data_IF_838871010023
#
_entry.id   IF_838871010023
#
_cell.length_a   1.000
_cell.length_b   1.000
_cell.length_c   1.000
_cell.angle_alpha   90.00
_cell.angle_beta   90.00
_cell.angle_gamma   90.00
#
_symmetry.space_group_name_H-M   'P 1'
#
loop_
_entity.id
_entity.type
_entity.pdbx_description
1 polymer ?
#
# COMPACT_ATOMS: atom_id res chain seq x y z
N UNK A 1 -27.07 24.91 66.52
CA UNK A 1 -26.52 25.97 65.29
C UNK A 1 -25.04 25.66 65.10
N UNK A 2 -24.14 24.73 64.67
CA UNK A 2 -24.22 24.04 63.84
C UNK A 2 -23.28 23.18 64.27
N UNK A 3 -22.99 22.01 64.62
CA UNK A 3 -22.49 20.54 65.07
C UNK A 3 -22.00 20.17 63.39
N UNK A 4 -23.35 20.09 62.56
CA UNK A 4 -23.57 19.79 61.41
C UNK A 4 -22.34 20.31 60.20
N UNK A 5 -21.97 21.63 60.14
CA UNK A 5 -20.96 22.37 59.61
C UNK A 5 -19.15 21.60 59.60
N UNK A 6 -19.02 21.89 60.96
CA UNK A 6 -17.72 20.70 61.44
C UNK A 6 -17.73 19.05 60.91
N UNK A 7 -18.96 18.97 61.21
CA UNK A 7 -18.95 16.83 60.83
C UNK A 7 -18.76 17.20 58.98
N UNK A 8 -19.30 18.18 58.44
CA UNK A 8 -19.12 18.35 57.34
C UNK A 8 -17.83 18.28 56.42
N UNK A 9 -17.07 19.69 57.31
CA UNK A 9 -15.32 19.71 57.09
C UNK A 9 -14.98 18.52 57.20
N UNK A 10 -14.86 17.89 58.23
CA UNK A 10 -14.10 16.28 58.68
C UNK A 10 -14.26 15.63 57.79
N UNK A 11 -15.44 15.31 57.17
CA UNK A 11 -15.40 14.30 56.03
C UNK A 11 -15.25 14.55 54.67
N UNK A 12 -14.86 15.82 54.75
CA UNK A 12 -13.59 15.94 53.28
C UNK A 12 -12.83 15.96 53.37
N UNK A 13 -11.88 16.14 54.17
CA UNK A 13 -10.68 16.26 54.90
C UNK A 13 -10.25 14.27 54.93
N UNK A 14 -11.14 13.46 54.73
CA UNK A 14 -10.80 12.05 54.18
C UNK A 14 -10.79 11.54 52.96
N UNK A 15 -11.49 12.44 52.24
CA UNK A 15 -11.94 11.84 50.87
C UNK A 15 -11.14 12.53 49.65
N UNK A 16 -9.53 12.49 49.67
CA UNK A 16 -8.80 12.68 48.54
C UNK A 16 -7.08 12.22 48.59
N UNK A 17 -7.16 10.78 48.70
CA UNK A 17 -5.63 10.41 48.19
C UNK A 17 -5.83 8.88 47.59
N UNK A 18 -5.26 8.09 46.87
CA UNK A 18 -5.32 8.40 45.42
C UNK A 18 -5.32 6.81 45.33
N UNK A 19 -6.47 6.25 44.98
CA UNK A 19 -6.75 4.98 43.97
C UNK A 19 -8.41 4.28 44.58
N UNK A 20 -8.37 4.27 42.73
CA UNK A 20 -10.18 4.29 42.66
C UNK A 20 -10.03 4.48 41.72
N UNK A 21 -9.90 4.67 40.19
CA UNK A 21 -10.24 5.30 38.87
C UNK A 21 -9.70 4.42 37.91
N UNK A 22 -10.28 3.47 38.31
CA UNK A 22 -10.10 2.01 37.03
C UNK A 22 -11.77 1.59 37.27
N UNK A 23 -12.20 1.20 36.42
CA UNK A 23 -13.44 0.22 36.24
C UNK A 23 -15.12 0.78 36.36
N UNK A 24 -15.73 1.34 35.19
CA UNK A 24 -17.01 1.05 34.92
C UNK A 24 -17.83 2.21 35.52
N UNK A 25 -18.08 3.07 34.73
CA UNK A 25 -20.08 2.91 34.14
C UNK A 25 -19.83 3.34 32.71
N UNK A 26 -20.04 2.95 32.09
CA UNK A 26 -20.75 2.74 30.42
C UNK A 26 -22.14 3.18 30.89
N UNK A 27 -22.68 4.11 29.98
CA UNK A 27 -24.20 4.71 29.87
C UNK A 27 -24.44 6.26 29.81
N UNK A 28 -24.43 6.78 29.36
CA UNK A 28 -25.60 8.04 28.91
C UNK A 28 -25.89 8.52 27.98
N UNK A 29 -27.35 8.45 27.78
CA UNK A 29 -28.48 8.76 26.64
C UNK A 29 -28.07 9.27 25.40
N UNK A 30 -28.77 8.42 24.70
CA UNK A 30 -28.96 8.54 23.09
C UNK A 30 -30.04 9.58 22.90
N UNK A 31 -29.92 10.81 22.79
CA UNK A 31 -31.10 11.94 22.30
C UNK A 31 -31.47 11.40 21.33
N UNK A 32 -32.81 10.74 21.18
CA UNK A 32 -33.73 10.38 19.95
C UNK A 32 -34.29 11.14 19.54
N UNK A 33 -34.35 12.94 19.40
CA UNK A 33 -34.80 13.43 18.49
C UNK A 33 -33.60 13.74 17.51
N UNK A 34 -32.67 13.64 17.34
CA UNK A 34 -31.45 14.01 16.23
C UNK A 34 -32.24 13.15 15.15
N UNK A 35 -32.28 11.61 15.35
CA UNK A 35 -32.77 10.34 14.48
C UNK A 35 -33.54 11.10 13.15
N UNK A 36 -35.19 11.81 13.78
CA UNK A 36 -35.83 11.54 12.47
C UNK A 36 -35.83 12.94 11.70
N UNK A 37 -34.64 14.31 11.95
CA UNK A 37 -34.44 14.71 10.91
C UNK A 37 -33.25 14.38 9.78
N UNK A 38 -32.57 13.25 10.16
CA UNK A 38 -31.36 12.71 9.03
C UNK A 38 -32.07 11.66 7.70
N UNK A 39 -33.41 11.43 8.54
CA UNK A 39 -34.23 10.27 7.31
C UNK A 39 -35.00 10.58 6.22
N UNK A 40 -35.05 12.21 6.17
CA UNK A 40 -36.47 12.90 5.20
C UNK A 40 -34.95 13.37 4.41
N UNK A 41 -33.60 13.91 4.87
CA UNK A 41 -32.91 14.25 3.81
C UNK A 41 -31.74 13.42 2.75
N UNK A 42 -31.95 12.22 3.41
CA UNK A 42 -31.46 11.26 2.96
C UNK A 42 -32.54 10.76 1.94
N UNK A 43 -33.58 10.52 1.67
CA UNK A 43 -34.32 9.77 0.57
C UNK A 43 -34.60 11.75 -0.76
N UNK A 44 -34.36 12.54 -0.07
CA UNK A 44 -34.71 13.89 -1.18
C UNK A 44 -33.11 13.34 -1.96
N UNK A 45 -31.82 13.16 -1.05
CA UNK A 45 -30.69 13.36 -1.66
C UNK A 45 -30.70 11.69 -2.94
N UNK A 46 -31.41 11.12 -2.64
CA UNK A 46 -31.60 9.52 -3.29
C UNK A 46 -32.44 10.10 -4.24
N UNK A 47 -33.61 10.42 -4.76
CA UNK A 47 -34.13 11.65 -5.74
C UNK A 47 -33.71 11.72 -6.63
N UNK A 48 -32.55 13.31 -6.25
CA UNK A 48 -32.28 13.88 -7.43
C UNK A 48 -31.27 13.31 -8.18
N UNK A 49 -30.17 11.76 -7.47
CA UNK A 49 -29.01 11.35 -7.98
C UNK A 49 -30.03 10.42 -8.81
N UNK A 50 -31.17 9.67 -8.78
CA UNK A 50 -31.62 8.78 -9.89
C UNK A 50 -32.05 9.70 -10.76
N UNK A 51 -32.79 11.32 -10.73
CA UNK A 51 -33.07 11.90 -11.84
C UNK A 51 -31.94 12.62 -12.76
N UNK A 52 -30.84 12.51 -12.06
CA UNK A 52 -29.57 13.29 -12.54
C UNK A 52 -28.85 12.06 -13.48
N UNK A 53 -28.84 10.86 -12.86
CA UNK A 53 -28.62 9.85 -13.95
C UNK A 53 -29.66 9.26 -14.82
N UNK A 54 -30.80 9.94 -15.05
CA UNK A 54 -31.78 9.36 -16.69
C UNK A 54 -31.56 10.72 -17.28
N UNK A 55 -31.28 11.57 -17.22
CA UNK A 55 -31.14 12.71 -17.31
C UNK A 55 -29.53 12.45 -18.79
N UNK A 56 -28.55 12.24 -17.84
CA UNK A 56 -27.30 11.50 -18.29
C UNK A 56 -27.72 10.12 -19.61
N UNK A 57 -28.35 9.11 -19.09
CA UNK A 57 -28.85 8.17 -20.11
C UNK A 57 -29.65 8.63 -21.54
N UNK A 58 -30.76 9.40 -21.16
CA UNK A 58 -31.19 10.00 -22.16
C UNK A 58 -30.29 10.73 -23.29
N UNK A 59 -29.33 11.61 -22.69
CA UNK A 59 -28.62 12.71 -23.82
C UNK A 59 -27.84 11.36 -24.31
N UNK A 60 -27.05 10.58 -23.63
CA UNK A 60 -26.38 9.70 -24.54
C UNK A 60 -26.73 8.81 -25.61
N UNK A 61 -28.29 8.57 -25.18
CA UNK A 61 -29.39 7.70 -26.01
C UNK A 61 -29.33 8.41 -27.30
N UNK A 62 -29.78 10.02 -27.19
CA UNK A 62 -29.70 11.27 -28.32
C UNK A 62 -28.38 10.92 -29.25
N UNK A 63 -27.11 11.36 -28.39
CA UNK A 63 -26.11 11.12 -29.40
C UNK A 63 -25.73 9.70 -29.94
N UNK A 64 -26.22 8.83 -29.31
CA UNK A 64 -25.92 7.14 -30.26
C UNK A 64 -26.81 7.01 -31.77
N UNK A 65 -28.57 7.90 -31.38
CA UNK A 65 -29.47 7.78 -32.66
C UNK A 65 -28.56 8.66 -34.01
N UNK A 66 -27.93 10.06 -33.38
CA UNK A 66 -27.56 10.65 -34.56
C UNK A 66 -26.24 10.30 -35.24
N UNK A 67 -25.63 9.47 -34.19
CA UNK A 67 -24.22 9.02 -35.28
C UNK A 67 -24.70 7.36 -36.16
N UNK A 68 -25.92 7.35 -36.03
CA UNK A 68 -26.29 5.88 -36.45
C UNK A 68 -26.65 6.53 -37.87
N UNK A 69 -27.52 8.15 -37.72
CA UNK A 69 -27.82 8.19 -39.18
C UNK A 69 -27.19 9.39 -39.76
N UNK A 70 -26.04 9.30 -39.34
CA UNK A 70 -24.75 9.99 -40.18
C UNK A 70 -23.80 9.72 -40.41
N UNK A 71 -23.55 8.17 -40.61
CA UNK A 71 -22.98 7.40 -41.44
C UNK A 71 -22.92 7.15 -42.49
N UNK A 72 -22.18 7.86 -43.62
CA UNK A 72 -21.88 7.53 -44.83
C UNK A 72 -21.32 6.27 -45.64
N UNK A 73 -21.74 5.25 -46.68
CA UNK A 73 -21.07 4.38 -46.49
C UNK A 73 -19.85 5.06 -47.68
N UNK A 74 -18.20 4.60 -47.00
CA UNK A 74 -17.25 4.81 -47.86
C UNK A 74 -16.80 3.19 -48.77
N UNK A 75 -16.66 3.88 -49.92
CA UNK A 75 -16.64 2.11 -51.17
C UNK A 75 -14.94 2.17 -51.17
N UNK A 76 -15.09 0.73 -50.92
CA UNK A 76 -13.22 0.49 -50.36
C UNK A 76 -12.83 -0.24 -52.00
N UNK A 77 -11.53 0.92 -52.63
CA UNK A 77 -10.80 0.95 -54.06
C UNK A 77 -10.13 -0.47 -53.33
N UNK A 78 -9.77 -1.30 -53.97
CA UNK A 78 -8.57 -2.51 -54.01
C UNK A 78 -7.26 -1.62 -54.59
N UNK A 79 -6.13 -1.93 -53.40
CA UNK A 79 -4.42 -1.81 -54.02
C UNK A 79 -4.06 -2.90 -54.44
N UNK A 80 -3.21 -3.33 -55.52
CA UNK A 80 -2.25 -4.14 -55.62
C UNK A 80 -1.36 -4.99 -54.98
N UNK A 81 -1.24 -6.20 -54.86
CA UNK A 81 0.13 -6.29 -53.56
C UNK A 81 1.70 -5.80 -53.18
N UNK A 82 1.70 -5.50 -52.61
CA UNK A 82 3.05 -4.99 -52.31
C UNK A 82 3.66 -6.06 -51.58
N UNK A 83 5.21 -6.77 -51.87
CA UNK A 83 6.20 -7.21 -51.03
C UNK A 83 5.75 -7.46 -49.52
N UNK A 84 6.08 -8.47 -49.12
CA UNK A 84 6.05 -9.14 -47.83
C UNK A 84 6.86 -7.97 -46.96
N UNK A 85 6.30 -6.95 -46.60
CA UNK A 85 7.12 -6.36 -45.07
C UNK A 85 7.03 -7.10 -44.12
N UNK A 86 8.13 -6.68 -43.92
CA UNK A 86 8.81 -7.19 -42.07
C UNK A 86 7.79 -6.96 -41.58
N UNK A 87 7.53 -8.38 -41.10
CA UNK A 87 6.17 -8.15 -40.02
C UNK A 87 6.70 -7.52 -38.40
N UNK A 88 6.20 -6.49 -38.48
CA UNK A 88 6.20 -5.33 -37.04
C UNK A 88 5.41 -6.13 -36.06
N UNK A 89 6.80 -6.53 -35.38
CA UNK A 89 6.13 -7.09 -34.11
C UNK A 89 4.99 -6.72 -33.39
N UNK A 90 3.91 -6.93 -33.50
CA UNK A 90 2.28 -6.81 -32.51
C UNK A 90 2.56 -6.97 -31.42
N UNK A 91 2.22 -5.92 -30.43
CA UNK A 91 2.20 -5.75 -28.83
C UNK A 91 1.38 -7.01 -28.48
N UNK A 92 2.05 -7.39 -27.12
CA UNK A 92 1.24 -8.70 -26.71
C UNK A 92 -0.40 -8.10 -26.45
N UNK A 93 -1.69 -8.72 -26.10
CA UNK A 93 -2.31 -8.65 -25.95
C UNK A 93 -3.32 -9.30 -24.73
N UNK A 94 -3.59 -8.46 -24.13
CA UNK A 94 -4.54 -8.62 -22.46
C UNK A 94 -6.08 -9.15 -22.74
N UNK A 95 -6.32 -10.43 -23.24
CA UNK A 95 -7.68 -10.89 -23.65
C UNK A 95 -8.82 -10.62 -22.87
N UNK A 96 -8.17 -10.62 -21.64
CA UNK A 96 -9.44 -10.78 -20.70
C UNK A 96 -8.65 -10.28 -18.92
N UNK A 97 -9.72 -9.82 -18.40
CA UNK A 97 -9.14 -9.71 -17.13
C UNK A 97 -10.36 -9.75 -16.54
N UNK A 98 -9.77 -11.52 -15.32
CA UNK A 98 -10.92 -11.70 -14.73
C UNK A 98 -10.97 -11.50 -13.23
N UNK A 99 -11.30 -10.93 -12.44
CA UNK A 99 -10.96 -10.54 -10.80
C UNK A 99 -12.28 -11.90 -10.38
N UNK A 100 -11.16 -12.01 -9.52
CA UNK A 100 -11.64 -12.89 -7.95
C UNK A 100 -12.17 -13.38 -7.16
N UNK A 101 -12.66 -12.98 -6.22
CA UNK A 101 -12.68 -12.91 -4.49
C UNK A 101 -13.32 -13.87 -4.02
N UNK A 102 -12.54 -14.41 -2.38
CA UNK A 102 -12.98 -15.43 -1.99
C UNK A 102 -12.82 -15.10 -0.14
N UNK A 103 -12.97 -15.86 0.68
CA UNK A 103 -12.67 -15.92 2.04
C UNK A 103 -11.34 -15.49 2.20
N UNK A 104 -10.15 -15.63 1.34
CA UNK A 104 -8.76 -15.29 2.01
C UNK A 104 -8.16 -14.33 1.03
N UNK A 105 -8.69 -13.48 -0.22
CA UNK A 105 -8.49 -12.36 -0.85
C UNK A 105 -8.96 -11.92 -1.92
N UNK A 106 -8.26 -11.51 -2.90
CA UNK A 106 -8.55 -10.86 -4.21
C UNK A 106 -7.55 -11.60 -5.55
N UNK A 107 -7.94 -12.45 -5.94
CA UNK A 107 -7.22 -12.79 -7.12
C UNK A 107 -7.14 -12.07 -8.07
N UNK A 108 -6.86 -11.76 -9.01
CA UNK A 108 -6.73 -10.58 -10.20
C UNK A 108 -6.11 -11.60 -11.62
N UNK A 109 -7.25 -12.17 -12.46
CA UNK A 109 -6.20 -12.85 -13.62
C UNK A 109 -6.31 -12.44 -14.67
N UNK A 110 -5.29 -12.15 -15.17
CA UNK A 110 -4.62 -11.35 -16.94
C UNK A 110 -4.07 -12.60 -17.61
N UNK A 111 -5.33 -12.70 -18.71
CA UNK A 111 -5.01 -13.68 -19.90
C UNK A 111 -4.47 -12.85 -21.32
N UNK A 112 -3.45 -13.70 -21.52
CA UNK A 112 -2.42 -12.56 -22.21
C UNK A 112 -2.50 -13.65 -23.50
N UNK A 113 -2.17 -13.12 -24.65
CA UNK A 113 -2.09 -14.42 -26.24
C UNK A 113 -0.55 -14.73 -26.26
N UNK A 114 0.56 -14.23 -25.11
CA UNK A 114 1.71 -14.61 -25.34
C UNK A 114 2.45 -14.12 -24.26
N UNK A 115 3.26 -14.56 -23.48
CA UNK A 115 4.80 -14.17 -22.52
C UNK A 115 4.79 -13.11 -22.50
N UNK A 116 5.19 -12.12 -21.23
CA UNK A 116 5.76 -10.58 -21.11
C UNK A 116 6.02 -10.59 -20.08
N UNK A 117 7.55 -9.69 -20.41
CA UNK A 117 8.08 -9.01 -19.43
C UNK A 117 7.47 -7.53 -18.69
N UNK A 118 7.43 -7.68 -17.36
CA UNK A 118 7.00 -6.68 -16.82
C UNK A 118 8.13 -6.71 -15.51
N UNK A 119 7.63 -5.10 -15.20
CA UNK A 119 8.21 -4.52 -13.74
C UNK A 119 7.42 -4.22 -12.76
N UNK A 120 7.93 -4.70 -11.92
CA UNK A 120 7.05 -4.18 -10.33
C UNK A 120 7.56 -3.33 -9.43
N UNK A 121 6.66 -2.18 -9.11
CA UNK A 121 7.18 -1.57 -8.40
C UNK A 121 6.59 -1.33 -7.09
N UNK A 122 6.41 -1.24 -6.24
CA UNK A 122 5.85 -1.27 -4.47
C UNK A 122 6.12 -0.23 -3.73
N UNK A 123 5.20 0.89 -3.43
CA UNK A 123 4.90 2.06 -2.84
C UNK A 123 3.85 1.76 -1.65
N UNK A 124 4.22 2.19 -0.44
CA UNK A 124 3.43 2.27 1.12
C UNK A 124 1.90 2.02 0.51
N UNK A 125 1.38 0.85 0.42
CA UNK A 125 0.04 0.54 0.11
C UNK A 125 -0.05 0.50 -0.63
N UNK A 126 0.48 0.54 -2.20
CA UNK A 126 0.08 0.53 -3.55
C UNK A 126 0.88 -0.44 -4.35
N UNK A 127 0.71 -1.69 -4.89
CA UNK A 127 1.64 -2.14 -6.15
C UNK A 127 1.50 -1.97 -7.61
N UNK A 128 2.46 -1.33 -8.12
CA UNK A 128 1.83 -1.53 -10.02
C UNK A 128 3.07 -2.75 -10.94
N UNK A 129 2.28 -2.83 -11.26
CA UNK A 129 3.13 -3.83 -12.49
C UNK A 129 2.88 -3.01 -13.90
N UNK A 130 3.98 -2.81 -14.71
CA UNK A 130 3.94 -2.43 -15.99
C UNK A 130 4.24 -3.53 -16.98
N UNK A 131 3.86 -3.77 -17.69
CA UNK A 131 3.82 -4.80 -18.76
C UNK A 131 4.10 -3.96 -20.08
N UNK A 132 5.27 -4.68 -20.69
CA UNK A 132 6.15 -3.65 -21.56
C UNK A 132 5.37 -4.07 -22.92
N UNK A 133 5.13 -3.47 -23.78
CA UNK A 133 4.76 -3.62 -25.28
C UNK A 133 3.76 -4.21 -25.29
N UNK A 134 2.58 -4.05 -24.23
CA UNK A 134 1.41 -4.80 -24.09
C UNK A 134 0.14 -3.85 -24.54
N UNK A 135 -0.96 -4.73 -25.06
CA UNK A 135 -1.78 -3.81 -24.96
C UNK A 135 -3.54 -4.40 -24.33
N UNK A 136 -4.32 -3.88 -23.82
CA UNK A 136 -5.73 -4.29 -23.10
C UNK A 136 -6.35 -4.14 -24.21
N UNK A 137 -7.45 -5.15 -24.42
CA UNK A 137 -8.28 -5.10 -25.49
C UNK A 137 -9.51 -4.86 -24.86
N UNK A 138 -9.86 -3.37 -24.86
CA UNK A 138 -11.09 -2.98 -24.49
C UNK A 138 -10.89 -1.60 -23.44
N UNK A 139 -12.05 -1.01 -22.78
CA UNK A 139 -11.74 0.05 -21.74
C UNK A 139 -11.02 -0.36 -20.72
N UNK A 140 -10.80 0.24 -19.75
CA UNK A 140 -10.29 0.40 -18.22
C UNK A 140 -11.15 -0.70 -17.52
N UNK A 141 -10.01 -1.33 -17.20
CA UNK A 141 -10.92 -2.09 -15.96
C UNK A 141 -10.27 -2.22 -14.50
N UNK A 142 -11.99 -1.77 -13.62
CA UNK A 142 -10.95 -1.75 -12.27
C UNK A 142 -12.25 -2.01 -11.47
N UNK A 143 -11.73 -2.31 -10.03
CA UNK A 143 -12.79 -2.78 -8.90
C UNK A 143 -12.27 -1.97 -7.52
N UNK A 144 -13.19 -2.62 -6.74
CA UNK A 144 -13.06 -2.30 -5.07
C UNK A 144 -13.19 -3.39 -4.43
N UNK A 145 -12.69 -3.71 -3.55
CA UNK A 145 -12.91 -4.83 -2.51
C UNK A 145 -13.02 -4.54 -1.34
N UNK A 146 -13.65 -4.75 -0.37
CA UNK A 146 -13.40 -3.71 1.16
C UNK A 146 -14.09 -5.16 2.35
N UNK A 147 -13.01 -5.73 3.10
CA UNK A 147 -13.60 -6.87 4.30
C UNK A 147 -12.65 -6.14 5.47
N UNK A 148 -13.27 -6.66 6.66
CA UNK A 148 -12.84 -6.27 8.08
C UNK A 148 -12.09 -4.79 8.33
N UNK A 149 -12.96 -3.73 7.58
CA UNK A 149 -11.88 -2.32 7.55
C UNK A 149 -11.21 -2.36 6.74
N UNK A 150 -10.45 -3.38 5.81
CA UNK A 150 -9.40 -3.11 4.64
C UNK A 150 -10.43 -3.18 3.55
N UNK A 151 -9.56 -2.16 3.00
CA UNK A 151 -10.41 -1.91 1.28
C UNK A 151 -8.32 -1.59 0.25
N UNK A 152 -9.44 -2.67 -0.71
CA UNK A 152 -8.07 -2.73 -1.42
C UNK A 152 -9.04 -2.51 -3.32
N UNK A 153 -8.40 -1.31 -3.66
CA UNK A 153 -9.00 -0.95 -5.26
C UNK A 153 -7.79 -1.07 -6.34
N UNK A 154 -7.97 -1.95 -7.14
CA UNK A 154 -7.72 -2.32 -8.30
C UNK A 154 -7.79 -2.09 -9.70
N UNK A 155 -7.01 -1.51 -10.54
CA UNK A 155 -7.15 -0.86 -12.20
C UNK A 155 -6.09 -1.15 -12.95
N UNK A 156 -6.48 -1.84 -14.35
CA UNK A 156 -5.99 -2.28 -15.60
C UNK A 156 -6.25 -1.06 -16.51
N UNK A 157 -5.15 -0.49 -17.05
CA UNK A 157 -5.43 0.34 -17.89
C UNK A 157 -3.68 0.54 -18.68
N UNK A 158 -4.25 1.08 -20.43
CA UNK A 158 -2.92 1.41 -21.29
C UNK A 158 -2.62 2.48 -20.94
N UNK A 159 -1.30 2.77 -20.62
CA UNK A 159 0.06 3.45 -20.29
C UNK A 159 0.69 3.43 -21.29
N UNK A 160 0.10 4.52 -22.16
CA UNK A 160 1.21 4.67 -23.71
C UNK A 160 1.27 2.90 -24.56
N UNK A 161 2.18 2.61 -24.75
CA UNK A 161 2.88 1.36 -25.71
C UNK A 161 2.54 0.29 -24.35
N UNK A 162 2.35 0.34 -23.11
CA UNK A 162 2.44 -0.50 -21.56
C UNK A 162 1.06 -0.97 -21.63
N UNK A 163 0.87 -1.51 -20.67
CA UNK A 163 -0.44 -1.83 -19.49
C UNK A 163 0.13 -1.89 -18.23
N UNK A 164 -0.89 -0.78 -17.35
CA UNK A 164 -0.78 -0.51 -16.31
C UNK A 164 -1.83 -1.60 -15.27
N UNK A 165 -0.92 -2.20 -13.84
CA UNK A 165 -1.85 -2.64 -13.54
C UNK A 165 -1.63 -2.23 -11.99
N UNK A 166 -2.65 -1.42 -11.31
CA UNK A 166 -2.37 -0.95 -9.86
C UNK A 166 -2.93 -1.27 -9.12
N UNK A 167 -2.76 -1.49 -7.77
CA UNK A 167 -3.53 -2.29 -6.72
C UNK A 167 -3.51 -0.94 -5.46
N UNK A 168 -3.90 -0.40 -4.94
CA UNK A 168 -4.02 0.26 -3.93
C UNK A 168 -4.98 -0.42 -2.27
N UNK A 169 -4.11 -0.31 -1.61
CA UNK A 169 -4.81 -1.05 -0.08
C UNK A 169 -4.74 0.60 1.03
N UNK A 170 -5.66 0.29 1.47
CA UNK A 170 -6.02 0.86 2.73
C UNK A 170 -5.56 0.58 4.16
N UNK A 171 -4.62 0.95 4.63
CA UNK A 171 -3.82 -0.11 5.27
C UNK A 171 -2.18 -0.25 5.36
N UNK A 172 -1.79 -0.53 6.16
CA UNK A 172 0.13 -1.25 5.98
C UNK A 172 -0.07 -1.97 4.74
N UNK A 173 1.36 -2.05 4.61
CA UNK A 173 1.81 -2.73 2.98
C UNK A 173 0.91 -3.63 2.48
N UNK A 174 0.72 -3.25 1.06
CA UNK A 174 0.02 -4.20 0.45
C UNK A 174 0.80 -5.44 -0.12
N UNK A 175 0.16 -6.83 0.46
CA UNK A 175 0.77 -8.00 0.64
C UNK A 175 0.33 -8.36 -1.11
N UNK A 176 1.24 -8.39 -1.89
CA UNK A 176 0.94 -9.12 -3.21
C UNK A 176 1.89 -10.44 -3.72
N UNK A 177 1.54 -11.12 -4.20
CA UNK A 177 1.75 -12.07 -4.83
C UNK A 177 1.55 -12.18 -6.60
N UNK A 178 2.68 -12.35 -7.14
CA UNK A 178 2.20 -12.66 -8.85
C UNK A 178 2.84 -13.98 -9.63
N UNK A 179 2.44 -14.12 -10.52
CA UNK A 179 2.65 -15.54 -10.98
C UNK A 179 2.60 -16.15 -11.98
N UNK A 180 3.37 -15.77 -13.68
CA UNK A 180 3.00 -16.11 -14.98
C UNK A 180 3.10 -17.53 -15.59
N UNK A 181 2.54 -17.97 -15.44
CA UNK A 181 1.94 -19.42 -16.36
C UNK A 181 1.28 -19.48 -17.63
N UNK A 182 1.94 -20.47 -17.93
CA UNK A 182 1.45 -21.18 -19.39
C UNK A 182 -0.05 -21.84 -19.25
N UNK A 183 -1.01 -21.31 -20.22
CA UNK A 183 -2.41 -21.82 -19.71
C UNK A 183 -2.71 -22.48 -21.19
N UNK A 184 -2.07 -23.42 -21.74
CA UNK A 184 -2.07 -23.94 -22.71
C UNK A 184 -1.40 -23.41 -24.00
N UNK A 185 -2.14 -22.51 -25.04
CA UNK A 185 -1.89 -21.67 -25.83
C UNK A 185 -1.58 -20.41 -25.91
N UNK A 186 -1.97 -19.96 -24.85
CA UNK A 186 -2.40 -18.58 -23.95
C UNK A 186 -1.30 -18.79 -22.54
N UNK A 187 -1.23 -17.17 -21.54
CA UNK A 187 -0.39 -17.57 -20.62
C UNK A 187 -0.97 -16.43 -20.01
N UNK A 188 -0.97 -16.68 -18.60
CA UNK A 188 -2.02 -16.44 -17.46
C UNK A 188 -1.41 -15.58 -15.96
N UNK A 189 -1.48 -14.17 -16.14
CA UNK A 189 -0.69 -13.55 -14.70
C UNK A 189 -1.33 -13.36 -14.01
N UNK A 190 -1.50 -14.17 -12.99
CA UNK A 190 -2.19 -14.19 -11.33
C UNK A 190 -1.47 -13.57 -10.43
N UNK A 191 -2.30 -12.14 -9.87
CA UNK A 191 -1.86 -11.56 -9.12
C UNK A 191 -2.88 -11.50 -7.59
N UNK A 192 -2.55 -12.50 -6.56
CA UNK A 192 -2.89 -12.76 -5.42
C UNK A 192 -2.52 -11.82 -4.33
N UNK A 193 -3.54 -11.39 -3.61
CA UNK A 193 -4.01 -10.62 -2.44
C UNK A 193 -4.44 -10.87 -1.13
N UNK A 194 -3.79 -11.30 -0.40
CA UNK A 194 -4.47 -11.83 0.88
C UNK A 194 -5.23 -10.88 1.73
N UNK A 195 -6.01 -10.79 2.00
CA UNK A 195 -6.95 -10.12 2.78
C UNK A 195 -6.90 -10.39 4.33
N UNK A 196 -6.71 -11.79 4.70
CA UNK A 196 -6.96 -12.37 5.96
C UNK A 196 -5.83 -12.27 6.72
N UNK A 197 -5.48 -11.96 8.15
CA UNK A 197 -4.64 -12.25 8.79
C UNK A 197 -4.12 -13.74 8.02
N UNK A 198 -2.79 -14.07 8.25
CA UNK A 198 -2.28 -15.82 8.05
C UNK A 198 -3.07 -16.43 9.62
N UNK A 199 -3.59 -17.21 9.50
CA UNK A 199 -3.77 -18.20 9.67
C UNK A 199 -2.48 -19.07 10.19
N UNK A 200 -1.86 -18.87 11.45
CA UNK A 200 -0.64 -19.67 12.00
C UNK A 200 -1.20 -21.10 11.17
N UNK A 201 -0.43 -21.16 10.44
CA UNK A 201 -0.17 -22.74 9.93
C UNK A 201 0.73 -23.39 11.21
N UNK A 202 -0.53 -23.86 12.07
CA UNK A 202 -0.54 -24.35 13.14
C UNK A 202 0.68 -25.97 12.96
N UNK A 203 1.86 -25.39 12.85
CA UNK A 203 2.90 -25.85 13.00
C UNK A 203 2.61 -26.26 14.73
N UNK A 204 1.81 -26.95 15.39
CA UNK A 204 1.42 -28.00 15.91
C UNK A 204 2.05 -29.19 15.43
N UNK A 205 3.45 -29.72 16.14
CA UNK A 205 4.03 -30.74 16.08
C UNK A 205 3.34 -31.77 16.34
N UNK A 206 2.57 -32.37 15.38
CA UNK A 206 1.50 -33.68 15.46
C UNK A 206 2.35 -34.72 16.35
N UNK A 207 1.60 -34.19 17.79
CA UNK A 207 1.41 -36.01 18.50
C UNK A 207 1.71 -37.01 18.53
N UNK A 208 2.62 -37.44 16.93
CA UNK A 208 2.17 -38.81 16.77
C UNK A 208 2.24 -40.04 17.27
N UNK A 209 2.65 -39.69 19.02
CA UNK A 209 2.54 -40.66 19.93
C UNK A 209 1.24 -41.46 20.28
N UNK A 210 0.26 -40.50 19.78
CA UNK A 210 -1.00 -40.74 20.42
C UNK A 210 -2.09 -40.90 19.44
N UNK A 211 -1.56 -41.42 18.13
CA UNK A 211 -2.89 -42.00 17.03
C UNK A 211 -2.88 -43.53 17.87
N UNK A 212 -4.33 -43.58 17.89
CA UNK A 212 -5.02 -44.80 17.88
C UNK A 212 -4.99 -45.94 17.26
N UNK A 213 -4.21 -47.45 17.37
CA UNK A 213 -3.80 -47.95 17.01
C UNK A 213 -5.18 -48.60 15.57
N UNK A 214 -4.24 -48.25 14.25
CA UNK A 214 -5.23 -49.03 13.68
C UNK A 214 -6.36 -50.04 13.48
N UNK A 215 -7.23 -50.07 13.56
CA UNK A 215 -8.13 -51.00 13.95
C UNK A 215 -8.00 -51.73 12.20
N UNK A 216 -7.88 -52.92 11.90
CA UNK A 216 -7.66 -53.70 10.77
C UNK A 216 -9.11 -53.12 10.10
N UNK A 217 -9.73 -52.40 9.17
CA UNK A 217 -10.50 -52.61 7.93
C UNK A 217 -10.07 -53.46 7.09
N UNK A 218 -11.34 -54.74 7.13
CA UNK A 218 -11.40 -55.51 6.70
C UNK A 218 -10.93 -55.02 5.04
N UNK A 219 -10.21 -56.00 3.94
CA UNK A 219 -9.57 -56.30 2.58
C UNK A 219 -10.65 -55.78 1.81
N UNK A 220 -10.97 -54.74 1.07
CA UNK A 220 -11.72 -53.70 0.23
C UNK A 220 -11.40 -54.74 -0.87
N UNK A 221 -11.95 -55.80 -1.05
CA UNK A 221 -11.47 -56.42 -3.19
C UNK A 221 -10.91 -55.03 -3.77
N UNK A 222 -9.82 -55.20 -4.14
CA UNK A 222 -9.65 -54.26 -5.69
C UNK A 222 -10.30 -54.77 -6.83
N UNK A 223 -10.69 -53.82 -7.00
CA UNK A 223 -11.62 -54.13 -8.31
C UNK A 223 -10.41 -54.08 -9.93
N UNK A 224 -10.32 -55.88 -10.40
CA UNK A 224 -9.98 -55.77 -11.26
C UNK A 224 -10.16 -54.34 -12.52
N UNK A 225 -8.43 -54.05 -12.89
CA UNK A 225 -8.67 -53.11 -13.71
C UNK A 225 -8.92 -53.53 -14.91
N UNK A 226 -9.21 -52.61 -15.64
CA UNK A 226 -10.08 -52.61 -17.42
C UNK A 226 -9.52 -53.42 -18.54
N UNK A 227 -9.47 -54.07 -19.38
CA UNK A 227 -9.55 -55.26 -20.44
C UNK A 227 -8.29 -54.37 -21.81
N UNK A 228 -8.20 -53.21 -21.59
CA UNK A 228 -7.81 -52.52 -22.37
C UNK A 228 -6.37 -51.82 -21.59
N UNK A 229 -6.00 -52.34 -20.76
CA UNK A 229 -4.13 -52.08 -20.39
C UNK A 229 -3.52 -53.60 -20.89
N UNK A 230 -4.23 -54.49 -21.31
CA UNK A 230 -3.64 -55.75 -22.01
C UNK A 230 -3.84 -55.87 -23.20
N UNK A 231 -4.31 -55.11 -24.68
CA UNK A 231 -4.27 -55.25 -26.11
C UNK A 231 -2.95 -55.24 -26.34
N UNK A 232 -2.60 -56.34 -27.05
CA UNK A 232 -1.44 -56.81 -27.80
C UNK A 232 -1.38 -55.66 -29.00
N UNK A 233 -0.15 -54.88 -29.25
CA UNK A 233 0.32 -54.00 -30.15
C UNK A 233 0.44 -54.59 -31.85
N UNK A 234 -0.60 -54.51 -32.82
CA UNK A 234 -0.47 -54.90 -33.96
C UNK A 234 1.23 -54.78 -34.88
N UNK A 235 1.59 -55.92 -35.17
CA UNK A 235 2.60 -56.15 -35.64
C UNK A 235 3.33 -54.75 -36.91
N UNK A 236 4.69 -54.89 -37.05
CA UNK A 236 5.09 -53.60 -38.12
C UNK A 236 5.22 -55.18 -39.32
N UNK A 237 4.82 -54.42 -40.30
CA UNK A 237 5.06 -54.92 -41.65
C UNK A 237 6.84 -54.24 -41.93
N UNK A 238 7.20 -55.10 -42.70
CA UNK A 238 8.65 -55.59 -43.36
C UNK A 238 9.74 -54.21 -43.58
N UNK A 239 10.44 -53.90 -43.01
CA UNK A 239 11.40 -52.59 -43.21
C UNK A 239 11.64 -52.63 -44.94
N UNK A 240 11.70 -51.42 -45.13
CA UNK A 240 12.86 -51.08 -46.33
C UNK A 240 14.38 -50.98 -45.53
N UNK A 241 15.14 -50.66 -46.34
CA UNK A 241 16.63 -50.53 -46.15
C UNK A 241 17.06 -49.10 -45.84
N UNK A 242 18.02 -49.04 -44.91
CA UNK A 242 17.98 -47.47 -44.15
C UNK A 242 18.77 -46.70 -45.34
N UNK A 243 19.15 -45.53 -45.07
CA UNK A 243 19.75 -44.80 -45.76
C UNK A 243 21.63 -44.58 -44.35
N UNK A 244 22.57 -44.36 -45.03
CA UNK A 244 23.17 -44.61 -44.76
C UNK A 244 23.77 -43.59 -43.40
N UNK A 245 24.05 -44.31 -42.48
CA UNK A 245 24.31 -43.86 -40.95
C UNK A 245 24.46 -42.46 -40.86
N UNK A 246 24.03 -41.44 -40.34
CA UNK A 246 24.14 -39.87 -39.65
C UNK A 246 24.46 -40.64 -38.48
N UNK A 247 25.79 -40.03 -37.76
CA UNK A 247 26.21 -41.11 -36.39
C UNK A 247 24.96 -39.82 -35.36
N UNK A 248 24.84 -40.77 -34.45
CA UNK A 248 24.04 -39.63 -33.35
C UNK A 248 25.22 -38.74 -32.83
N UNK A 249 25.13 -37.40 -33.22
CA UNK A 249 25.66 -36.29 -31.60
C UNK A 249 24.99 -36.67 -30.40
N UNK A 250 25.77 -36.94 -29.69
CA UNK A 250 25.33 -37.14 -28.25
C UNK A 250 24.70 -36.22 -27.95
N UNK A 251 23.48 -36.52 -27.19
CA UNK A 251 22.56 -35.33 -26.35
C UNK A 251 23.18 -34.64 -25.98
N UNK A 252 23.83 -33.23 -25.95
CA UNK A 252 24.47 -32.06 -24.94
C UNK A 252 23.54 -32.40 -24.36
N UNK A 253 23.59 -32.50 -23.36
CA UNK A 253 22.90 -32.88 -21.88
C UNK A 253 22.21 -31.46 -21.70
N UNK A 254 21.08 -32.06 -21.83
CA UNK A 254 19.84 -30.46 -21.37
C UNK A 254 21.02 -29.85 -20.21
N UNK A 255 20.76 -28.45 -20.24
CA UNK A 255 21.56 -27.41 -18.77
C UNK A 255 20.61 -27.91 -17.89
N UNK A 256 21.14 -28.41 -16.89
CA UNK A 256 20.43 -29.08 -15.81
C UNK A 256 20.30 -27.45 -14.99
N UNK A 257 19.42 -26.80 -15.41
CA UNK A 257 19.11 -25.58 -14.73
C UNK A 257 18.36 -26.26 -13.11
N UNK A 258 19.66 -26.36 -12.43
CA UNK A 258 19.07 -26.56 -10.71
C UNK A 258 18.42 -25.11 -10.07
N UNK A 259 17.15 -25.24 -10.51
CA UNK A 259 16.48 -24.51 -8.93
C UNK A 259 16.90 -24.25 -8.56
N UNK A 260 17.91 -23.80 -7.81
CA UNK A 260 17.95 -23.33 -6.14
C UNK A 260 16.43 -22.67 -5.72
N UNK A 261 16.00 -23.24 -4.92
CA UNK A 261 15.14 -23.13 -4.08
C UNK A 261 15.07 -20.87 -3.62
N UNK A 262 14.21 -20.11 -3.80
CA UNK A 262 14.26 -18.96 -4.25
C UNK A 262 14.48 -18.42 -2.53
N UNK A 263 15.63 -18.38 -2.11
CA UNK A 263 16.02 -17.47 -0.70
C UNK A 263 15.44 -16.11 -0.87
N UNK A 264 14.85 -15.65 0.35
CA UNK A 264 14.05 -14.43 0.16
C UNK A 264 15.43 -13.88 0.37
N UNK A 265 16.05 -12.34 -0.53
CA UNK A 265 17.00 -11.49 0.52
C UNK A 265 16.29 -11.26 2.13
N UNK A 266 17.64 -11.16 2.62
CA UNK A 266 17.68 -11.15 3.82
C UNK A 266 17.41 -9.58 4.71
N UNK A 267 17.13 -8.38 3.50
CA UNK A 267 16.51 -7.17 3.51
C UNK A 267 15.32 -7.03 3.37
N UNK A 268 14.69 -8.15 2.64
CA UNK A 268 13.11 -8.47 2.85
C UNK A 268 12.62 -9.02 3.63
N UNK A 269 13.62 -10.29 4.54
CA UNK A 269 12.81 -11.02 5.57
C UNK A 269 12.93 -9.63 6.82
N UNK A 270 13.99 -8.82 6.74
CA UNK A 270 14.69 -8.04 8.23
C UNK A 270 13.04 -6.85 8.08
N UNK A 271 12.60 -6.65 6.30
CA UNK A 271 11.56 -5.49 6.62
C UNK A 271 10.03 -6.27 6.62
N UNK A 272 9.88 -7.31 6.45
CA UNK A 272 9.05 -8.21 6.82
C UNK A 272 8.66 -8.27 8.53
N UNK A 273 10.17 -9.08 9.38
CA UNK A 273 10.31 -8.53 10.62
C UNK A 273 9.83 -6.98 11.17
N UNK A 274 10.28 -6.15 10.57
CA UNK A 274 9.56 -4.52 10.93
C UNK A 274 8.02 -4.57 11.08
N UNK A 275 7.39 -4.73 9.50
CA UNK A 275 6.53 -4.75 9.28
C UNK A 275 4.90 -5.86 10.82
N UNK A 276 5.80 -6.92 10.54
CA UNK A 276 5.57 -7.98 11.89
C UNK A 276 5.38 -7.25 13.24
N UNK A 277 5.86 -6.25 13.54
CA UNK A 277 6.36 -5.57 14.95
C UNK A 277 8.01 -5.93 15.40
N UNK A 278 8.28 -7.31 15.18
CA UNK A 278 9.49 -8.22 15.43
C UNK A 278 10.39 -7.45 15.22
N UNK A 279 11.15 -6.06 16.14
CA UNK A 279 12.45 -5.30 15.96
C UNK A 279 13.79 -5.95 16.47
N UNK A 280 13.72 -6.90 17.04
CA UNK A 280 14.84 -7.65 17.75
C UNK A 280 15.40 -8.61 16.39
N UNK A 281 14.51 -9.20 15.70
CA UNK A 281 15.11 -10.11 14.75
C UNK A 281 15.41 -9.40 13.75
N UNK A 282 14.47 -7.78 13.26
CA UNK A 282 15.12 -6.99 12.17
C UNK A 282 16.15 -6.51 12.41
N UNK A 283 16.72 -5.52 13.25
CA UNK A 283 17.66 -5.53 13.99
C UNK A 283 18.73 -6.31 13.60
N UNK A 284 18.88 -7.59 13.82
CA UNK A 284 19.82 -8.50 13.57
C UNK A 284 20.51 -8.99 11.89
N UNK A 285 18.84 -9.13 11.28
CA UNK A 285 18.87 -9.32 10.33
C UNK A 285 19.92 -8.08 9.58
N UNK A 286 19.40 -6.59 9.90
CA UNK A 286 20.12 -5.81 9.31
C UNK A 286 21.47 -5.31 9.84
N UNK A 287 21.80 -5.47 10.55
CA UNK A 287 23.26 -5.22 11.11
C UNK A 287 24.01 -6.48 10.76
N UNK A 288 23.73 -7.87 10.14
CA UNK A 288 24.43 -8.85 9.61
C UNK A 288 24.57 -8.10 8.32
N UNK A 289 23.38 -7.51 7.76
CA UNK A 289 23.50 -7.08 6.39
C UNK A 289 24.86 -5.82 6.32
N UNK A 290 24.67 -4.68 6.94
CA UNK A 290 25.53 -3.87 7.42
C UNK A 290 27.11 -4.85 6.94
N UNK A 291 27.47 -5.65 8.02
CA UNK A 291 28.40 -6.14 8.09
C UNK A 291 29.10 -6.85 6.69
N UNK A 292 28.33 -7.35 6.20
CA UNK A 292 28.59 -8.11 4.52
C UNK A 292 28.26 -7.11 3.49
N UNK A 293 27.42 -5.56 3.34
CA UNK A 293 27.75 -4.80 2.17
C UNK A 293 28.35 -3.65 2.52
N UNK A 294 28.66 -3.49 3.78
CA UNK A 294 29.37 -2.27 4.11
C UNK A 294 28.52 -1.01 4.34
N UNK A 295 28.89 0.21 4.23
CA UNK A 295 27.66 1.43 3.90
C UNK A 295 26.95 1.20 2.58
N UNK A 296 26.04 0.68 2.41
CA UNK A 296 24.65 0.40 1.61
C UNK A 296 23.68 1.26 2.21
N UNK A 297 23.45 2.35 1.47
CA UNK A 297 22.52 3.43 1.66
C UNK A 297 20.97 2.76 2.52
N UNK A 298 20.87 1.65 1.62
CA UNK A 298 19.27 1.22 2.05
C UNK A 298 19.51 0.32 3.05
N UNK A 299 20.16 -0.47 3.49
CA UNK A 299 20.62 -1.09 4.53
C UNK A 299 20.83 -0.19 5.91
N UNK A 300 21.88 0.65 5.94
CA UNK A 300 21.42 1.90 6.82
C UNK A 300 20.47 2.84 7.46
N UNK A 301 19.89 3.01 6.22
CA UNK A 301 18.28 3.36 6.33
C UNK A 301 17.73 2.75 7.36
N UNK A 302 17.44 1.12 5.83
CA UNK A 302 16.39 0.47 7.15
C UNK A 302 16.96 -0.03 8.63
N UNK A 303 17.99 -0.09 8.73
CA UNK A 303 18.41 -0.10 10.16
C UNK A 303 18.79 0.60 11.28
N UNK A 304 18.29 1.88 10.70
CA UNK A 304 18.14 3.42 11.49
C UNK A 304 16.74 3.51 11.71
N UNK A 305 15.47 3.01 10.62
CA UNK A 305 14.36 2.98 10.57
C UNK A 305 13.92 1.85 11.90
N UNK A 306 14.83 0.59 11.52
CA UNK A 306 14.60 -0.47 12.46
C UNK A 306 14.76 -0.05 14.91
N UNK A 307 15.98 0.25 14.55
CA UNK A 307 16.18 1.35 16.08
C UNK A 307 14.76 2.17 16.30
N UNK A 308 14.49 3.36 15.17
CA UNK A 308 13.89 4.21 15.72
C UNK A 308 12.17 3.23 15.93
N UNK A 309 11.73 2.27 15.50
CA UNK A 309 10.90 1.59 15.69
C UNK A 309 10.92 0.70 17.09
N UNK A 310 12.11 0.60 17.32
CA UNK A 310 12.61 0.23 18.81
C UNK A 310 12.46 0.65 19.81
N UNK A 311 12.41 1.71 19.80
CA UNK A 311 12.34 2.71 20.69
C UNK A 311 14.14 2.16 20.79
N UNK A 312 14.94 2.29 20.44
CA UNK A 312 16.40 2.07 20.62
C UNK A 312 16.86 3.45 20.77
N UNK A 313 16.61 4.19 21.00
CA UNK A 313 16.84 5.42 20.46
C UNK A 313 18.67 6.21 20.80
N UNK A 314 19.14 5.41 21.73
CA UNK A 314 20.40 5.88 22.58
C UNK A 314 21.45 5.07 21.25
N UNK A 315 21.36 3.98 20.87
CA UNK A 315 22.13 2.84 19.84
C UNK A 315 22.02 3.29 18.41
N UNK A 316 20.81 4.20 18.26
CA UNK A 316 20.89 5.14 17.23
C UNK A 316 21.26 6.48 17.40
N UNK A 317 21.21 7.20 18.41
CA UNK A 317 22.19 8.55 18.38
C UNK A 317 23.64 8.23 18.39
N UNK A 318 23.76 7.37 19.20
CA UNK A 318 25.54 6.94 19.06
C UNK A 318 25.68 6.31 17.70
N UNK A 319 25.35 5.24 16.49
CA UNK A 319 25.69 4.99 15.36
C UNK A 319 25.52 5.62 14.62
N UNK A 320 24.23 6.35 14.63
CA UNK A 320 23.76 7.26 12.58
C UNK A 320 24.99 8.28 12.80
N UNK A 321 25.12 9.09 13.25
CA UNK A 321 26.15 9.99 13.24
C UNK A 321 27.29 10.12 12.17
N UNK A 322 28.13 8.85 12.58
CA UNK A 322 28.85 8.14 11.97
C UNK A 322 28.78 7.83 10.66
N UNK A 323 27.49 6.91 10.52
CA UNK A 323 27.65 6.75 8.98
C UNK A 323 26.45 7.78 8.25
N UNK A 324 25.95 8.95 9.00
CA UNK A 324 25.60 10.17 8.27
C UNK A 324 27.04 11.18 7.58
N UNK A 325 28.29 11.04 8.37
CA UNK A 325 29.58 11.12 8.06
C UNK A 325 29.84 10.62 6.78
N UNK A 326 29.69 9.68 6.66
CA UNK A 326 30.23 9.08 5.37
C UNK A 326 29.46 9.35 3.54
N UNK A 327 27.83 9.61 3.80
CA UNK A 327 27.02 10.01 2.99
C UNK A 327 26.11 11.04 3.47
N UNK A 328 27.27 12.60 3.47
CA UNK A 328 26.42 13.43 3.65
C UNK A 328 25.18 14.14 2.79
N UNK A 329 24.77 13.43 1.86
CA UNK A 329 23.82 13.42 0.71
C UNK A 329 22.71 13.18 0.99
N UNK A 330 22.37 12.01 2.62
CA UNK A 330 21.60 10.85 2.76
C UNK A 330 21.07 11.87 3.52
N UNK A 331 19.29 12.30 2.45
CA UNK A 331 18.67 13.62 3.30
C UNK A 331 17.50 12.50 4.13
N UNK A 332 17.26 11.20 3.74
CA UNK A 332 16.56 10.22 4.93
C UNK A 332 17.39 9.84 6.17
N UNK A 333 18.63 9.48 5.98
CA UNK A 333 19.18 9.29 6.97
C UNK A 333 19.54 10.72 7.92
N UNK A 334 19.69 11.55 7.52
CA UNK A 334 19.59 13.07 8.14
C UNK A 334 18.48 12.74 8.86
N UNK A 335 16.88 12.73 8.37
CA UNK A 335 15.68 13.17 8.91
C UNK A 335 15.36 11.89 10.16
N UNK A 336 16.11 10.76 9.96
CA UNK A 336 15.50 10.04 11.10
C UNK A 336 16.57 10.27 12.29
N UNK A 337 18.21 10.28 11.82
CA UNK A 337 18.80 11.29 12.83
C UNK A 337 17.88 12.42 13.77
N UNK A 338 17.19 13.32 12.87
CA UNK A 338 16.73 14.83 13.69
C UNK A 338 15.24 14.09 14.48
N UNK A 339 14.77 12.66 14.08
CA UNK A 339 13.59 12.39 14.68
C UNK A 339 13.74 11.94 16.09
N UNK A 340 15.12 10.70 15.93
CA UNK A 340 15.76 10.18 17.24
C UNK A 340 16.01 11.70 18.20
N UNK A 341 16.43 12.55 18.01
CA UNK A 341 17.05 13.66 18.42
C UNK A 341 15.39 14.52 19.28
N UNK A 342 14.50 14.28 18.40
CA UNK A 342 12.91 15.26 18.82
C UNK A 342 12.56 14.41 19.91
N UNK A 343 12.78 13.08 19.77
CA UNK A 343 12.47 11.93 20.88
C UNK A 343 13.45 12.01 21.93
N UNK A 344 14.38 12.23 22.20
CA UNK A 344 14.97 12.30 22.73
C UNK A 344 15.01 14.04 23.71
N UNK A 345 14.29 14.62 23.12
CA UNK A 345 14.23 16.31 23.65
C UNK A 345 15.05 17.08 23.41
N UNK A 346 16.02 16.60 22.43
CA UNK A 346 17.08 17.27 21.65
C UNK A 346 16.81 18.05 20.69
N UNK A 347 15.68 18.94 20.92
CA UNK A 347 15.22 19.62 19.33
C UNK A 347 15.95 20.72 18.97
N UNK A 348 16.72 21.25 19.22
CA UNK A 348 18.07 21.84 18.87
C UNK A 348 19.08 21.57 18.09
N UNK A 349 19.46 20.35 18.96
CA UNK A 349 20.32 19.25 17.71
C UNK A 349 19.63 18.74 16.12
N UNK A 350 18.22 18.70 16.78
CA UNK A 350 17.47 18.24 15.65
C UNK A 350 17.12 19.40 14.44
N UNK A 351 16.98 20.68 14.75
CA UNK A 351 17.28 21.51 13.89
C UNK A 351 18.52 21.93 13.44
N UNK A 352 19.47 21.85 14.08
CA UNK A 352 21.01 21.96 13.61
C UNK A 352 21.77 20.78 12.61
N UNK A 353 20.86 19.81 12.60
CA UNK A 353 21.30 18.46 12.35
C UNK A 353 20.08 18.50 10.44
N UNK A 354 18.63 19.34 10.52
CA UNK A 354 18.53 19.03 9.63
C UNK A 354 18.99 20.24 8.52
N UNK A 355 19.74 21.57 9.40
CA UNK A 355 20.15 22.45 8.12
C UNK A 355 21.57 22.44 7.58
N UNK A 356 22.32 21.17 8.48
CA UNK A 356 23.79 21.02 7.57
C UNK A 356 23.72 20.82 5.97
N UNK A 357 22.98 20.03 5.64
CA UNK A 357 22.74 19.68 4.01
C UNK A 357 21.07 19.28 3.47
N UNK A 358 20.34 20.91 3.54
CA UNK A 358 19.07 20.06 3.13
C UNK A 358 19.29 19.54 1.53
N UNK A 359 18.32 18.65 1.35
CA UNK A 359 17.83 18.61 -0.01
C UNK A 359 16.73 19.83 -0.66
N UNK A 360 16.39 19.85 -1.71
CA UNK A 360 15.72 20.09 -2.59
C UNK A 360 14.18 20.53 -2.17
N UNK A 361 13.50 21.24 -1.78
CA UNK A 361 12.18 21.71 -0.83
C UNK A 361 11.33 20.73 -1.67
N UNK A 362 11.32 20.86 -3.32
CA UNK A 362 10.76 20.34 -4.18
C UNK A 362 10.29 18.54 -4.13
N UNK A 363 11.84 18.06 -3.91
CA UNK A 363 12.02 16.63 -3.70
C UNK A 363 11.26 15.79 -2.44
N UNK A 364 11.50 16.57 -1.21
CA UNK A 364 11.24 15.97 0.19
C UNK A 364 10.69 17.17 0.71
N UNK A 365 9.54 17.49 0.43
CA UNK A 365 8.50 18.08 1.43
C UNK A 365 8.35 17.96 3.00
N UNK A 366 8.40 16.53 3.12
CA UNK A 366 8.40 16.20 4.31
C UNK A 366 9.92 16.19 5.25
N UNK A 367 10.68 16.56 4.58
CA UNK A 367 11.90 17.13 5.81
C UNK A 367 11.92 18.22 6.33
N UNK A 368 11.56 19.58 5.18
CA UNK A 368 11.20 20.32 5.68
C UNK A 368 9.82 21.05 6.49
N UNK A 369 9.09 19.90 6.72
CA UNK A 369 7.87 20.18 7.60
C UNK A 369 8.40 19.93 8.77
N UNK A 370 9.08 18.59 8.94
CA UNK A 370 9.49 18.16 10.05
C UNK A 370 10.82 19.73 10.74
N UNK A 371 11.67 20.39 9.49
CA UNK A 371 11.77 21.49 10.31
C UNK A 371 11.36 22.08 10.81
N UNK A 372 10.12 22.41 9.49
CA UNK A 372 9.40 24.06 10.23
C UNK A 372 8.88 23.43 12.07
N UNK A 373 7.97 22.71 11.99
CA UNK A 373 7.57 22.10 13.35
C UNK A 373 8.93 21.78 13.97
N UNK A 374 10.04 21.57 14.03
CA UNK A 374 11.40 21.92 14.87
C UNK A 374 11.62 23.10 15.23
N UNK A 375 11.69 23.79 14.37
CA UNK A 375 11.55 26.01 14.74
C UNK A 375 10.84 26.33 15.60
N UNK A 376 9.22 25.58 15.20
CA UNK A 376 8.39 25.67 16.49
C UNK A 376 8.38 25.58 17.46
N UNK A 377 9.03 23.97 17.71
CA UNK A 377 9.52 23.54 19.39
C UNK A 377 10.72 24.14 19.65
N UNK A 378 11.28 25.19 18.99
CA UNK A 378 12.77 26.24 19.53
C UNK A 378 12.25 27.90 19.10
N UNK A 379 11.06 27.66 19.51
CA UNK A 379 10.80 29.10 19.53
C UNK A 379 10.88 30.44 18.32
N UNK A 380 11.71 29.69 17.39
CA UNK A 380 12.25 30.15 15.86
C UNK A 380 10.54 30.72 14.80
N UNK A 381 9.81 30.80 15.27
CA UNK A 381 8.29 31.10 14.46
C UNK A 381 8.89 32.00 13.27
N UNK A 382 9.52 33.01 12.84
CA UNK A 382 9.66 33.73 11.37
C UNK A 382 10.14 32.68 10.32
N UNK A 383 11.38 31.64 11.18
CA UNK A 383 11.60 30.96 10.19
C UNK A 383 10.62 29.46 9.77
N UNK A 384 9.69 29.37 11.22
CA UNK A 384 8.62 28.19 10.85
C UNK A 384 7.70 28.77 9.49
N UNK A 385 7.23 30.17 9.96
CA UNK A 385 6.13 30.71 9.03
C UNK A 385 6.79 30.64 7.46
N UNK A 386 8.00 30.96 7.08
CA UNK A 386 8.73 30.64 5.95
C UNK A 386 8.47 30.19 5.13
N UNK A 387 9.00 28.87 6.08
CA UNK A 387 9.20 27.42 5.79
C UNK A 387 7.67 26.90 5.00
N UNK A 388 6.67 27.16 6.08
CA UNK A 388 5.13 26.47 5.63
C UNK A 388 4.56 27.36 4.98
N UNK A 389 5.15 28.87 4.19
CA UNK A 389 4.87 29.04 3.36
C UNK A 389 4.95 28.61 2.00
N UNK A 390 6.42 28.67 2.10
CA UNK A 390 6.92 27.91 0.63
C UNK A 390 6.66 26.29 0.55
N UNK A 391 6.20 25.57 1.91
CA UNK A 391 5.47 24.07 1.53
C UNK A 391 4.26 24.28 0.41
N UNK A 392 3.56 25.01 1.48
CA UNK A 392 1.95 25.74 1.42
C UNK A 392 2.47 26.29 -0.51
N UNK A 393 3.17 27.26 -1.35
CA UNK A 393 3.17 27.46 -2.47
C UNK A 393 3.35 25.93 -3.53
N UNK A 394 4.17 25.02 -3.18
CA UNK A 394 3.66 23.68 -3.13
C UNK A 394 2.20 22.74 -3.71
N UNK A 395 2.15 22.80 -2.81
CA UNK A 395 0.83 21.99 -2.07
C UNK A 395 -0.15 22.96 -1.31
N UNK A 396 -0.44 23.56 -1.70
CA UNK A 396 -1.98 24.73 -1.13
C UNK A 396 -3.16 23.74 0.14
N UNK A 397 -2.90 22.45 -0.26
CA UNK A 397 -4.16 22.00 0.19
C UNK A 397 -4.22 20.79 1.39
N UNK A 398 -2.44 20.92 1.68
CA UNK A 398 -2.51 20.53 3.18
C UNK A 398 -2.55 21.20 3.97
N UNK A 399 -3.58 20.39 4.72
CA UNK A 399 -4.28 21.07 6.18
C UNK A 399 -3.05 21.25 6.91
N UNK A 400 -2.74 20.12 7.49
CA UNK A 400 -1.60 19.95 8.56
C UNK A 400 -0.44 21.29 8.64
N UNK A 401 -0.04 21.75 7.22
CA UNK A 401 0.98 22.72 6.67
C UNK A 401 0.40 24.23 7.24
N UNK A 402 -0.98 24.25 6.70
CA UNK A 402 -1.95 25.51 7.03
C UNK A 402 -1.80 25.47 8.54
N UNK A 403 -2.14 24.55 9.21
CA UNK A 403 -2.36 24.44 10.89
C UNK A 403 -0.70 24.91 11.36
N UNK A 404 0.05 24.72 10.94
CA UNK A 404 1.50 25.08 11.37
C UNK A 404 2.01 26.38 11.29
N UNK A 405 1.27 26.61 9.52
CA UNK A 405 1.18 28.27 9.45
C UNK A 405 0.92 28.97 10.50
N UNK A 406 -0.46 28.96 10.78
CA UNK A 406 -1.13 29.50 11.37
C UNK A 406 -0.61 29.58 13.15
N UNK A 407 0.26 28.32 13.25
CA UNK A 407 0.29 28.57 15.07
C UNK A 407 1.30 29.43 15.02
N UNK A 408 2.18 29.81 13.59
CA UNK A 408 3.60 30.35 13.56
C UNK A 408 2.93 31.93 13.49
N UNK A 409 2.11 31.74 12.34
CA UNK A 409 1.63 33.15 12.01
C UNK A 409 0.68 33.94 14.14
N UNK A 410 0.01 32.83 14.61
CA UNK A 410 -0.29 33.25 15.94
C UNK A 410 1.03 33.98 16.98
N UNK A 411 1.69 33.45 16.94
CA UNK A 411 3.33 33.36 17.97
C UNK A 411 3.58 34.63 17.36
N UNK A 412 4.00 34.94 15.90
CA UNK A 412 4.46 36.23 15.36
C UNK A 412 3.35 37.76 15.75
N UNK A 413 2.47 37.57 16.08
CA UNK A 413 1.18 38.88 16.69
C UNK A 413 0.78 39.04 15.32
N UNK A 414 0.38 38.17 14.36
CA UNK A 414 -0.24 38.24 13.13
C UNK A 414 -1.56 36.91 13.00
N UNK A 415 -2.38 37.50 14.20
CA UNK A 415 -4.03 37.25 14.21
C UNK A 415 -4.53 37.19 12.76
N UNK A 416 -4.81 38.00 12.24
CA UNK A 416 -5.30 38.06 11.07
C UNK A 416 -5.09 37.24 10.28
N UNK A 417 -4.05 36.70 9.80
CA UNK A 417 -3.28 35.85 8.68
C UNK A 417 -4.05 34.28 9.22
N UNK A 418 -3.47 34.41 10.67
CA UNK A 418 -3.33 33.04 11.47
C UNK A 418 -5.00 32.56 11.40
N UNK A 419 -5.84 33.76 11.76
CA UNK A 419 -7.66 33.25 11.39
C UNK A 419 -7.89 33.15 10.58
N UNK A 420 -7.01 33.05 8.93
CA UNK A 420 -7.45 32.95 7.78
C UNK A 420 -6.98 31.07 7.64
N UNK A 421 -5.85 30.79 8.27
CA UNK A 421 -4.87 29.79 7.96
C UNK A 421 -5.43 28.75 9.21
N UNK A 422 -5.89 28.51 9.56
CA UNK A 422 -6.47 28.09 10.78
C UNK A 422 -8.18 27.57 10.09
N UNK A 423 -8.67 28.69 9.77
CA UNK A 423 -9.80 28.16 8.74
C UNK A 423 -9.57 27.29 7.29
N UNK A 424 -8.41 27.91 6.69
CA UNK A 424 -7.77 27.11 5.64
C UNK A 424 -7.68 25.55 6.06
N UNK A 425 -7.41 25.33 7.14
CA UNK A 425 -6.76 23.98 7.62
C UNK A 425 -7.92 22.84 7.98
N UNK A 426 -9.36 24.21 8.47
CA UNK A 426 -10.50 22.97 8.29
C UNK A 426 -11.04 22.54 7.58
N UNK A 427 -10.29 23.03 6.09
CA UNK A 427 -11.05 22.08 5.27
C UNK A 427 -10.92 21.16 4.29
N UNK A 428 -9.61 20.93 4.98
CA UNK A 428 -8.87 19.57 5.15
C UNK A 428 -9.66 18.26 5.68
N UNK A 429 -9.25 17.07 5.06
CA UNK A 429 -9.58 15.89 5.97
C UNK A 429 -8.89 15.13 6.81
N UNK A 430 -7.33 15.54 6.42
CA UNK A 430 -6.02 15.24 6.96
C UNK A 430 -5.74 15.02 8.60
N UNK A 431 -6.50 16.58 9.45
CA UNK A 431 -6.70 16.35 10.82
C UNK A 431 -8.19 15.30 11.49
N UNK A 432 -7.26 15.17 12.88
CA UNK A 432 -7.61 14.25 13.57
C UNK A 432 -8.92 15.38 14.46
N UNK A 433 -9.88 14.37 15.01
CA UNK A 433 -11.02 15.10 15.68
C UNK A 433 -10.83 16.17 16.72
N UNK A 434 -9.38 15.60 17.47
CA UNK A 434 -9.05 16.80 18.06
C UNK A 434 -8.37 18.20 18.26
N UNK A 435 -7.70 17.68 16.80
CA UNK A 435 -7.19 19.07 16.23
C UNK A 435 -7.88 19.57 15.60
N UNK A 436 -8.52 19.12 15.08
CA UNK A 436 -10.12 19.76 14.37
C UNK A 436 -10.42 20.66 14.86
N UNK A 437 -10.88 20.06 16.42
CA UNK A 437 -11.54 21.31 17.61
C UNK A 437 -11.05 22.54 18.13
N UNK A 438 -9.36 21.85 18.39
CA UNK A 438 -8.92 23.04 18.62
C UNK A 438 -8.27 23.50 17.32
N UNK A 439 -8.27 23.54 16.19
CA UNK A 439 -8.34 24.56 15.33
C UNK A 439 -9.44 25.33 14.88
N UNK A 440 -10.84 24.50 15.42
CA UNK A 440 -12.02 24.84 15.14
C UNK A 440 -12.55 26.46 16.07
N UNK A 441 -11.99 26.27 17.09
CA UNK A 441 -11.82 27.04 18.81
C UNK A 441 -11.13 28.32 18.12
N UNK A 442 -9.80 28.49 17.86
CA UNK A 442 -8.85 29.16 17.24
C UNK A 442 -9.28 29.72 15.99
N UNK A 443 -9.57 29.32 15.25
CA UNK A 443 -10.12 29.98 14.06
C UNK A 443 -11.50 31.17 14.85
N UNK A 444 -12.21 30.84 15.28
CA UNK A 444 -13.52 31.38 16.50
C UNK A 444 -12.74 32.53 17.03
N UNK A 445 -11.77 32.52 17.92
CA UNK A 445 -11.03 32.98 18.28
C UNK A 445 -10.42 34.56 17.70
N UNK A 446 -9.55 34.27 16.70
CA UNK A 446 -8.75 35.19 15.95
C UNK A 446 -9.03 35.86 14.90
N UNK A 447 -10.66 35.30 14.45
CA UNK A 447 -11.09 35.15 13.45
C UNK A 447 -12.61 36.25 13.53
N UNK A 448 -12.63 36.62 14.99
CA UNK A 448 -13.74 37.21 14.85
C UNK A 448 -14.86 38.27 14.04
N UNK A 449 -15.87 37.52 13.54
CA UNK A 449 -16.79 38.54 13.04
C UNK A 449 -18.59 38.24 13.58
#
# INVERSE_FOLDING_TARGET
MSLVNDMLRDLETRRAAPSERLQLDGLYAVDETAVTRRDRYERLRRSVVVLAVVAVLAVLLGLLVDRLLSAAPEVSTVTPPVAPASAVPSPVQILDVLPQHDGRGLVLQLLLDRSVAYQRNEESGAVSLRLKDTQLAGELQQGRLQRDGRSISWRVENSGTDVQVLLVGLGNSLAVSDRLEAAGDRWMLWIDVPLNTPVEAIDAPLALDNLPPAEAENAHSEAPLPAWVSAPLPTPVAASPPPPAVQPIAPVAAPQVKIAAYQPDTLTLARQALQAGDHPRAISLLETLQNTRGHDPQVLRWLARAYLAADDQQRLLDWLPAQLAQLPDDSELRLILARAQLQAGDTRRAVATLEQNPPRLEQEPTYFALLAASYQQTDQWQNSADLYRRLLALRPSQSTWQLGLAIALEQLDQPAEAGRHYRLALLGTDLDDSTRRFVSERAKALGGL
#
